data_IF_328865442051
#
_entry.id   IF_328865442051
#
_cell.length_a   1.000
_cell.length_b   1.000
_cell.length_c   1.000
_cell.angle_alpha   90.00
_cell.angle_beta   90.00
_cell.angle_gamma   90.00
#
_symmetry.space_group_name_H-M   'P 1'
#
loop_
_entity.id
_entity.type
_entity.pdbx_description
1 polymer ?
#
# COMPACT_ATOMS: atom_id res chain seq x y z
N UNK A 1 -38.09 -22.97 -3.47
CA UNK A 1 -37.03 -23.83 -2.80
C UNK A 1 -35.80 -23.21 -2.43
N UNK A 2 -35.18 -23.03 -1.65
CA UNK A 2 -34.12 -22.09 -1.56
C UNK A 2 -32.88 -23.29 -1.40
N UNK A 3 -32.04 -22.92 -2.32
CA UNK A 3 -30.80 -23.83 -2.52
C UNK A 3 -29.94 -23.42 -0.94
N UNK A 4 -29.87 -24.23 -0.14
CA UNK A 4 -29.00 -24.08 0.54
C UNK A 4 -27.59 -24.13 0.29
N UNK A 5 -26.39 -22.76 0.88
CA UNK A 5 -25.32 -22.66 0.66
C UNK A 5 -24.82 -23.47 1.26
N UNK A 6 -24.14 -24.81 0.58
CA UNK A 6 -23.10 -26.05 0.92
C UNK A 6 -22.27 -25.03 1.60
N UNK A 7 -21.37 -25.26 2.78
CA UNK A 7 -20.22 -24.62 3.45
C UNK A 7 -18.78 -25.53 2.59
N UNK A 8 -17.81 -25.06 2.72
CA UNK A 8 -16.80 -25.34 1.66
C UNK A 8 -16.41 -27.02 2.50
N UNK A 9 -16.19 -28.07 1.12
CA UNK A 9 -15.85 -29.08 1.78
C UNK A 9 -14.64 -28.90 2.72
N UNK A 10 -14.75 -30.49 3.46
CA UNK A 10 -13.45 -30.76 4.56
C UNK A 10 -12.24 -30.44 3.48
N UNK A 11 -11.16 -30.26 3.91
CA UNK A 11 -9.92 -29.58 3.25
C UNK A 11 -10.51 -28.34 2.71
N UNK A 12 -11.15 -27.60 2.12
CA UNK A 12 -11.12 -26.45 1.93
C UNK A 12 -10.49 -24.84 2.66
N UNK A 13 -9.58 -24.48 2.75
CA UNK A 13 -8.69 -23.49 3.15
C UNK A 13 -8.97 -22.34 2.12
N UNK A 14 -9.18 -21.41 2.58
CA UNK A 14 -9.27 -19.70 2.14
C UNK A 14 -8.05 -19.66 0.73
N UNK A 15 -8.59 -19.40 -0.18
CA UNK A 15 -6.71 -18.91 -1.33
C UNK A 15 -5.83 -18.48 -0.81
N UNK A 16 -6.36 -17.13 0.56
CA UNK A 16 -4.80 -16.72 1.24
C UNK A 16 -4.78 -17.31 2.64
N UNK A 17 -5.29 -18.18 2.69
CA UNK A 17 -4.77 -19.30 4.15
C UNK A 17 -3.01 -19.55 3.96
N UNK A 18 -2.70 -19.18 4.98
CA UNK A 18 -1.29 -19.24 4.99
C UNK A 18 -0.29 -18.26 4.91
N UNK A 19 -0.78 -17.04 4.42
CA UNK A 19 -0.49 -15.46 3.81
C UNK A 19 -0.54 -14.79 4.45
N UNK A 20 0.14 -13.64 4.45
CA UNK A 20 0.30 -12.62 5.63
C UNK A 20 0.12 -11.65 4.66
N UNK A 21 -0.57 -10.25 5.09
CA UNK A 21 -0.87 -9.33 3.60
C UNK A 21 -1.02 -8.35 4.79
N UNK A 22 -0.19 -6.90 4.28
CA UNK A 22 -0.08 -6.02 4.80
C UNK A 22 -1.26 -4.87 4.49
N UNK A 23 -1.86 -4.09 5.11
CA UNK A 23 -2.66 -3.11 4.60
C UNK A 23 -1.78 -1.59 5.41
N UNK A 24 -1.80 -0.59 3.87
CA UNK A 24 -1.23 0.62 4.66
C UNK A 24 -2.43 1.40 4.60
N UNK A 25 -3.96 1.24 4.44
CA UNK A 25 -4.88 2.27 4.15
C UNK A 25 -5.54 2.66 5.58
N UNK A 26 -5.38 4.28 5.77
CA UNK A 26 -5.54 4.51 6.42
C UNK A 26 -7.19 4.81 6.63
N UNK A 27 -8.22 4.87 5.12
CA UNK A 27 -9.68 4.63 5.47
C UNK A 27 -10.48 3.27 4.80
N UNK A 28 -11.10 2.72 5.32
CA UNK A 28 -11.75 1.73 5.18
C UNK A 28 -10.65 0.13 5.06
N UNK A 29 -10.11 0.55 5.84
CA UNK A 29 -8.92 -0.83 6.29
C UNK A 29 -9.45 -1.69 6.93
N UNK A 30 -10.73 -1.53 7.81
CA UNK A 30 -11.39 -2.33 8.26
C UNK A 30 -11.83 -3.56 7.13
N UNK A 31 -12.88 -2.87 6.45
CA UNK A 31 -13.27 -3.27 5.15
C UNK A 31 -12.44 -4.25 4.43
N UNK A 32 -11.21 -3.46 4.32
CA UNK A 32 -10.39 -4.38 3.41
C UNK A 32 -9.30 -5.66 3.95
N UNK A 33 -9.55 -5.52 5.46
CA UNK A 33 -8.92 -6.38 6.36
C UNK A 33 -10.26 -8.00 6.30
N UNK A 34 -11.05 -7.00 6.63
CA UNK A 34 -12.29 -8.37 6.79
C UNK A 34 -12.12 -9.03 5.16
N UNK A 35 -12.08 -8.42 4.40
CA UNK A 35 -12.13 -9.07 2.64
C UNK A 35 -11.08 -9.76 2.80
N UNK A 36 -10.13 -9.49 2.97
CA UNK A 36 -8.64 -10.41 3.31
C UNK A 36 -8.80 -11.61 3.87
N UNK A 37 -9.62 -11.60 5.39
CA UNK A 37 -9.72 -12.52 6.44
C UNK A 37 -10.44 -13.24 6.11
N UNK A 38 -11.47 -12.98 5.07
CA UNK A 38 -12.54 -13.84 4.72
C UNK A 38 -11.94 -14.65 3.75
N UNK A 39 -10.93 -14.65 3.40
CA UNK A 39 -10.09 -15.29 2.28
C UNK A 39 -8.91 -16.00 2.56
N UNK A 40 -8.86 -16.03 4.07
CA UNK A 40 -8.17 -16.89 5.07
C UNK A 40 -6.51 -16.18 5.52
N UNK A 41 -6.34 -14.98 4.68
CA UNK A 41 -4.81 -14.28 4.91
C UNK A 41 -5.01 -13.61 6.26
N UNK A 42 -3.84 -13.89 6.99
CA UNK A 42 -3.43 -12.95 8.13
C UNK A 42 -3.21 -11.15 7.79
N UNK A 43 -3.89 -10.85 8.52
CA UNK A 43 -3.71 -8.91 7.95
C UNK A 43 -2.24 -8.27 9.10
N UNK A 44 -2.27 -7.32 8.62
CA UNK A 44 -1.16 -6.56 9.42
C UNK A 44 -1.65 -5.22 9.06
N UNK A 45 -2.87 -4.54 9.74
CA UNK A 45 -2.44 -3.43 9.04
C UNK A 45 -1.98 -2.75 10.39
N UNK A 46 -1.16 -1.43 8.86
CA UNK A 46 -0.45 -0.52 9.31
C UNK A 46 -0.71 0.75 8.88
N UNK A 47 -1.47 1.69 9.22
CA UNK A 47 -1.95 3.08 8.35
C UNK A 47 -0.50 4.01 8.60
N UNK A 48 -0.04 4.12 6.88
CA UNK A 48 0.59 4.64 6.35
C UNK A 48 0.90 6.04 6.49
N UNK A 49 -0.77 6.85 6.66
CA UNK A 49 -0.63 8.12 7.03
C UNK A 49 -2.35 8.26 7.79
N UNK A 50 -2.29 9.50 8.24
CA UNK A 50 -3.30 10.00 8.35
C UNK A 50 -4.22 11.10 7.37
N UNK A 51 -5.20 11.26 7.36
CA UNK A 51 -6.29 12.53 6.60
C UNK A 51 -6.17 13.63 7.85
N UNK A 52 -5.90 14.66 7.49
CA UNK A 52 -6.15 15.81 8.72
C UNK A 52 -7.67 16.04 8.04
N UNK A 53 -8.43 16.11 9.22
CA UNK A 53 -9.19 17.40 9.17
C UNK A 53 -9.46 18.58 8.58
N UNK A 54 -10.34 19.03 7.70
CA UNK A 54 -9.87 20.46 7.06
C UNK A 54 -9.92 21.65 8.51
N UNK A 55 -11.18 21.09 9.16
CA UNK A 55 -11.01 22.10 10.56
C UNK A 55 -9.52 22.01 11.85
N UNK A 56 -8.79 21.31 11.66
CA UNK A 56 -8.22 20.99 12.21
C UNK A 56 -6.66 21.40 11.51
N UNK A 57 -6.72 21.51 10.15
CA UNK A 57 -5.49 21.75 9.25
C UNK A 57 -4.33 23.25 10.15
N UNK A 58 -3.59 23.24 10.48
CA UNK A 58 -3.06 24.71 11.01
C UNK A 58 -2.45 25.25 9.64
N UNK A 59 -2.05 24.62 8.37
CA UNK A 59 -1.35 25.12 7.11
C UNK A 59 -2.52 25.73 6.45
N UNK A 60 -3.94 25.14 6.69
CA UNK A 60 -5.44 25.63 5.72
C UNK A 60 -5.84 27.09 6.67
N UNK A 61 -5.37 27.10 7.93
CA UNK A 61 -5.55 28.31 8.42
C UNK A 61 -4.73 29.35 8.52
N UNK A 62 -3.37 28.63 8.27
CA UNK A 62 -2.07 30.07 8.03
C UNK A 62 -2.47 30.69 6.53
N UNK A 63 -2.79 29.80 5.58
CA UNK A 63 -3.16 30.35 4.19
C UNK A 63 -4.51 31.06 4.32
N UNK A 64 -5.45 30.30 4.97
CA UNK A 64 -6.56 31.42 5.08
C UNK A 64 -6.59 32.73 6.09
N UNK A 65 -5.67 33.12 6.74
CA UNK A 65 -5.51 33.93 7.59
C UNK A 65 -4.47 34.85 6.80
N UNK A 66 -3.56 34.48 5.69
CA UNK A 66 -2.60 35.24 5.02
C UNK A 66 -3.75 35.82 3.70
N UNK A 67 -4.56 35.27 3.45
CA UNK A 67 -5.48 35.47 2.36
C UNK A 67 -6.39 36.41 2.78
N UNK A 68 -6.62 36.92 4.15
CA UNK A 68 -7.80 37.53 4.84
C UNK A 68 -6.57 39.12 5.04
N UNK A 69 -5.68 38.64 5.48
CA UNK A 69 -4.69 40.33 5.83
C UNK A 69 -4.29 40.59 4.17
N UNK A 70 -3.73 40.07 3.41
CA UNK A 70 -3.23 39.95 2.16
C UNK A 70 -3.87 39.49 0.85
N UNK A 71 -5.03 40.24 0.52
CA UNK A 71 -6.02 39.76 -0.52
C UNK A 71 -5.32 39.53 -1.54
N UNK A 72 -5.90 38.20 -2.08
CA UNK A 72 -4.99 37.86 -4.00
C UNK A 72 -5.38 38.70 -4.72
N UNK A 73 -4.63 38.29 -6.00
CA UNK A 73 -5.32 39.44 -7.49
C UNK A 73 -6.24 38.12 -8.00
N UNK A 74 -6.10 36.95 -7.99
CA UNK A 74 -6.40 35.80 -8.29
C UNK A 74 -6.94 34.57 -7.30
N UNK A 75 -8.19 34.25 -7.55
CA UNK A 75 -8.32 32.54 -6.70
C UNK A 75 -8.73 31.89 -7.85
N UNK A 76 -8.08 30.22 -8.05
CA UNK A 76 -8.74 29.05 -8.59
C UNK A 76 -9.00 28.24 -7.80
N UNK A 77 -10.47 27.74 -7.84
CA UNK A 77 -11.04 26.48 -7.09
C UNK A 77 -11.20 25.62 -8.03
N UNK A 78 -10.71 24.40 -7.47
CA UNK A 78 -10.25 23.33 -8.35
C UNK A 78 -11.48 22.21 -7.95
N UNK A 79 -11.40 21.59 -6.96
CA UNK A 79 -12.71 21.25 -6.73
C UNK A 79 -13.97 21.65 -5.87
N UNK A 80 -15.22 21.22 -5.86
CA UNK A 80 -16.17 21.35 -5.43
C UNK A 80 -16.37 20.80 -3.70
N UNK A 81 -15.24 19.56 -3.51
CA UNK A 81 -15.51 19.32 -2.01
C UNK A 81 -14.40 20.11 -0.98
N UNK A 82 -13.36 20.00 -2.05
CA UNK A 82 -12.18 21.17 -1.64
C UNK A 82 -12.35 22.73 -1.21
N UNK A 83 -13.03 23.56 -2.10
CA UNK A 83 -13.87 24.75 -1.93
C UNK A 83 -14.44 24.98 -0.75
N UNK A 84 -15.67 23.73 -1.27
CA UNK A 84 -16.85 24.22 0.18
C UNK A 84 -15.87 23.65 2.03
N UNK A 85 -15.42 22.63 1.82
CA UNK A 85 -14.47 22.33 3.05
C UNK A 85 -13.75 23.55 3.58
N UNK A 86 -12.88 24.12 2.84
CA UNK A 86 -12.14 25.81 2.66
C UNK A 86 -12.91 26.85 3.62
N UNK A 87 -14.22 26.99 3.03
CA UNK A 87 -15.59 27.94 3.23
C UNK A 87 -15.45 27.08 4.57
N UNK A 88 -15.95 26.04 4.95
CA UNK A 88 -16.25 25.56 6.14
C UNK A 88 -15.42 25.63 7.39
N UNK A 89 -14.40 24.96 7.01
CA UNK A 89 -12.90 25.23 7.78
C UNK A 89 -12.92 26.58 8.72
N UNK A 90 -13.48 27.54 7.38
CA UNK A 90 -13.08 29.03 7.98
C UNK A 90 -14.08 29.88 8.74
N UNK A 91 -15.16 28.81 8.36
CA UNK A 91 -16.40 29.83 9.18
C UNK A 91 -16.36 28.95 10.68
N UNK A 92 -15.76 27.32 10.82
CA UNK A 92 -15.36 27.23 12.20
C UNK A 92 -14.15 27.39 13.02
N UNK A 93 -13.80 28.44 12.32
CA UNK A 93 -12.44 29.71 12.86
C UNK A 93 -12.41 30.70 13.34
N UNK A 94 -13.76 31.02 12.88
CA UNK A 94 -14.53 32.69 12.90
C UNK A 94 -13.91 33.19 11.91
N UNK A 95 -13.41 32.78 10.57
CA UNK A 95 -13.05 33.56 9.61
C UNK A 95 -13.59 34.08 8.35
N UNK A 96 -14.83 33.31 8.38
CA UNK A 96 -15.59 32.97 7.07
C UNK A 96 -16.32 33.82 6.61
N UNK A 97 -16.47 34.62 7.11
CA UNK A 97 -17.34 35.95 7.04
C UNK A 97 -16.25 36.64 6.16
N UNK A 98 -14.87 37.33 6.77
CA UNK A 98 -13.78 37.71 6.65
C UNK A 98 -13.53 37.10 5.02
N UNK A 99 -13.26 35.79 5.02
CA UNK A 99 -12.83 35.40 3.63
C UNK A 99 -13.37 35.24 2.69
N UNK A 100 -14.88 35.50 2.58
CA UNK A 100 -15.80 35.38 1.64
C UNK A 100 -16.23 36.69 1.42
N UNK A 101 -16.26 37.72 2.06
CA UNK A 101 -15.99 39.46 2.03
C UNK A 101 -14.56 40.01 1.19
N UNK A 102 -13.38 39.38 1.09
CA UNK A 102 -12.11 38.97 0.51
C UNK A 102 -12.56 38.77 -0.82
N UNK A 103 -12.59 37.01 -0.88
CA UNK A 103 -12.83 36.57 -1.96
C UNK A 103 -14.17 37.10 -2.97
N UNK A 104 -14.84 37.85 -2.32
CA UNK A 104 -15.63 38.49 -3.18
C UNK A 104 -15.41 39.87 -4.44
N UNK A 105 -14.25 40.46 -4.02
CA UNK A 105 -13.44 41.53 -4.69
C UNK A 105 -12.41 40.93 -5.94
N UNK A 106 -11.93 39.64 -5.78
CA UNK A 106 -11.20 39.06 -6.23
C UNK A 106 -11.50 38.63 -7.45
N UNK A 107 -10.72 38.08 -8.47
CA UNK A 107 -10.81 37.36 -9.97
C UNK A 107 -10.72 35.89 -9.62
N UNK A 108 -11.90 35.41 -9.37
CA UNK A 108 -11.97 34.03 -9.22
C UNK A 108 -12.33 32.88 -10.49
N UNK A 109 -11.89 32.33 -10.52
CA UNK A 109 -11.24 31.28 -11.72
C UNK A 109 -12.13 29.78 -11.18
N UNK A 110 -12.70 29.45 -11.37
CA UNK A 110 -13.09 27.62 -11.09
C UNK A 110 -13.23 27.11 -12.35
N UNK A 111 -12.55 25.50 -11.95
CA UNK A 111 -12.11 23.85 -13.23
C UNK A 111 -13.33 24.19 -13.74
N UNK A 112 -14.50 23.53 -12.94
CA UNK A 112 -15.62 23.29 -13.84
C UNK A 112 -17.04 23.53 -13.54
N UNK A 113 -18.37 23.28 -13.76
CA UNK A 113 -19.51 23.10 -12.98
C UNK A 113 -19.60 22.66 -11.83
N UNK A 114 -19.55 21.94 -11.01
CA UNK A 114 -19.24 21.37 -9.69
C UNK A 114 -18.82 22.75 -8.56
N UNK A 115 -17.03 23.01 -9.51
CA UNK A 115 -17.06 23.75 -8.89
C UNK A 115 -17.64 25.16 -8.68
N UNK A 116 -17.98 25.56 -10.05
CA UNK A 116 -19.19 27.07 -10.09
C UNK A 116 -19.82 26.93 -8.90
N UNK A 117 -20.93 25.63 -9.13
CA UNK A 117 -22.10 25.43 -7.90
C UNK A 117 -21.16 25.86 -6.55
N UNK A 118 -20.34 25.14 -5.74
CA UNK A 118 -19.37 25.57 -4.77
C UNK A 118 -19.29 26.69 -4.31
N UNK A 119 -18.67 27.49 -5.43
CA UNK A 119 -18.18 29.18 -4.96
C UNK A 119 -19.48 29.90 -4.51
N UNK A 120 -20.79 29.69 -5.91
CA UNK A 120 -21.91 30.19 -6.04
C UNK A 120 -22.58 29.59 -4.62
N UNK A 121 -22.96 28.47 -4.31
CA UNK A 121 -23.36 28.30 -3.17
C UNK A 121 -22.79 29.04 -1.64
N UNK A 122 -21.30 30.09 -1.82
CA UNK A 122 -20.55 30.41 -0.97
C UNK A 122 -20.81 31.86 -1.03
N UNK A 123 -21.85 32.71 -2.58
CA UNK A 123 -22.39 33.87 -2.17
C UNK A 123 -21.60 34.54 -3.18
N UNK A 124 -20.54 34.03 -4.12
CA UNK A 124 -19.31 34.17 -4.52
C UNK A 124 -19.62 33.85 -5.67
N UNK A 125 -18.89 34.91 -6.99
CA UNK A 125 -19.65 34.38 -8.33
C UNK A 125 -17.70 34.06 -9.31
N UNK A 126 -17.87 33.03 -9.92
CA UNK A 126 -16.77 32.65 -10.72
C UNK A 126 -16.89 33.90 -11.94
N UNK A 127 -15.66 34.36 -12.16
CA UNK A 127 -15.51 35.31 -13.52
C UNK A 127 -15.65 34.48 -14.75
N UNK A 128 -14.92 32.93 -14.28
CA UNK A 128 -14.19 32.04 -15.71
C UNK A 128 -14.60 30.55 -15.23
N UNK A 129 -14.86 29.62 -16.03
CA UNK A 129 -14.46 28.42 -15.97
C UNK A 129 -14.06 27.73 -17.65
N UNK A 130 -13.77 26.74 -17.79
CA UNK A 130 -13.22 25.95 -18.63
C UNK A 130 -14.02 25.09 -19.09
N UNK A 131 -14.88 25.30 -20.30
CA UNK A 131 -15.46 24.03 -20.65
C UNK A 131 -15.46 22.86 -20.80
N UNK A 132 -13.92 22.21 -20.77
CA UNK A 132 -13.64 21.18 -20.65
C UNK A 132 -13.06 20.32 -19.41
N UNK A 133 -13.40 21.61 -18.05
CA UNK A 133 -13.16 21.28 -16.75
C UNK A 133 -11.52 20.97 -16.63
N UNK A 134 -10.69 21.69 -17.75
CA UNK A 134 -9.39 21.10 -17.27
C UNK A 134 -8.47 22.01 -17.01
N UNK A 135 -7.27 21.80 -15.78
CA UNK A 135 -6.68 22.23 -15.37
C UNK A 135 -5.43 23.37 -16.07
N UNK A 136 -5.26 22.57 -17.07
CA UNK A 136 -3.97 23.31 -17.90
C UNK A 136 -4.91 24.29 -19.01
N UNK A 137 -5.92 24.62 -19.22
CA UNK A 137 -6.75 25.72 -19.59
C UNK A 137 -7.21 27.00 -18.63
N UNK A 138 -7.11 26.49 -17.48
CA UNK A 138 -7.01 27.29 -16.66
C UNK A 138 -5.33 27.79 -16.16
N UNK A 139 -4.42 27.33 -16.47
CA UNK A 139 -2.98 28.09 -16.85
C UNK A 139 -2.73 28.47 -17.68
N UNK A 140 -2.62 28.25 -18.91
CA UNK A 140 -2.81 28.54 -20.16
C UNK A 140 -3.27 29.92 -20.25
N UNK A 141 -4.48 30.00 -20.18
CA UNK A 141 -5.45 31.64 -19.80
C UNK A 141 -4.93 32.45 -19.04
N UNK A 142 -3.99 31.79 -17.53
CA UNK A 142 -3.45 32.77 -16.81
C UNK A 142 -2.29 33.30 -16.97
N UNK A 143 -1.36 32.39 -17.61
CA UNK A 143 -0.01 32.81 -18.15
C UNK A 143 -0.35 33.55 -19.52
N UNK A 144 -1.35 33.50 -20.53
CA UNK A 144 -2.04 34.57 -21.39
C UNK A 144 -2.21 36.06 -20.99
N UNK A 145 -2.89 36.03 -19.68
CA UNK A 145 -3.14 36.89 -19.22
C UNK A 145 -2.05 38.00 -18.47
N UNK A 146 -1.21 37.10 -18.12
CA UNK A 146 0.28 37.54 -17.10
C UNK A 146 -0.17 37.38 -16.15
N UNK A 147 0.97 37.16 -15.18
CA UNK A 147 1.06 36.86 -14.14
C UNK A 147 1.96 37.32 -12.91
N UNK A 148 2.97 37.85 -13.92
CA UNK A 148 4.26 38.89 -12.97
C UNK A 148 3.99 39.61 -12.07
N UNK A 149 4.37 39.38 -10.65
CA UNK A 149 3.91 40.42 -9.50
C UNK A 149 2.61 40.51 -9.16
N UNK A 150 1.68 39.14 -9.35
CA UNK A 150 0.51 39.01 -9.26
C UNK A 150 -0.01 37.63 -8.08
N UNK A 151 -0.73 38.32 -7.02
CA UNK A 151 -0.79 37.15 -5.85
C UNK A 151 -1.65 36.10 -6.57
N UNK A 152 -1.98 35.11 -6.46
CA UNK A 152 -2.62 33.56 -7.38
C UNK A 152 -2.47 33.13 -5.66
N UNK A 153 -3.98 32.94 -5.04
CA UNK A 153 -4.54 31.71 -4.58
C UNK A 153 -4.70 30.47 -5.54
N UNK A 154 -4.29 29.56 -4.64
CA UNK A 154 -4.92 28.06 -5.61
C UNK A 154 -5.54 26.97 -4.62
N UNK A 155 -6.59 26.52 -4.61
CA UNK A 155 -7.53 25.68 -3.90
C UNK A 155 -6.24 24.37 -4.50
N UNK A 156 -5.36 23.91 -3.86
CA UNK A 156 -5.20 22.30 -4.25
C UNK A 156 -5.58 21.30 -4.09
N UNK A 157 -5.81 20.52 -4.72
CA UNK A 157 -6.93 18.82 -4.20
C UNK A 157 -5.15 18.06 -3.70
N UNK A 158 -5.55 17.26 -3.04
CA UNK A 158 -4.20 16.24 -2.92
C UNK A 158 -3.32 15.28 -3.54
N UNK A 159 -3.63 15.41 -4.70
CA UNK A 159 -2.68 14.93 -5.71
C UNK A 159 -2.33 15.91 -6.37
N UNK A 160 -0.74 16.16 -6.33
CA UNK A 160 0.27 17.07 -6.90
C UNK A 160 -0.63 17.87 -8.89
N UNK A 161 -0.84 18.79 -8.39
CA UNK A 161 -0.97 19.62 -10.12
C UNK A 161 0.45 19.87 -10.55
N UNK A 162 1.00 18.63 -10.96
CA UNK A 162 2.65 18.86 -11.57
C UNK A 162 2.94 19.96 -12.38
N UNK A 163 3.24 20.63 -11.80
CA UNK A 163 4.04 21.96 -12.81
C UNK A 163 2.88 23.07 -12.72
N UNK A 164 1.83 22.67 -12.28
CA UNK A 164 0.74 23.90 -12.10
C UNK A 164 1.59 25.17 -11.37
N UNK A 165 1.73 24.64 -10.17
CA UNK A 165 2.58 26.10 -8.84
C UNK A 165 3.88 26.35 -9.79
N UNK A 166 4.53 25.58 -10.11
CA UNK A 166 5.60 25.94 -10.73
C UNK A 166 5.64 26.41 -11.56
N UNK A 167 5.01 26.24 -12.97
CA UNK A 167 4.72 27.58 -14.13
C UNK A 167 4.62 28.66 -13.79
N UNK A 168 3.19 29.28 -12.85
CA UNK A 168 3.03 30.29 -12.20
C UNK A 168 4.26 30.89 -11.59
N UNK A 169 4.89 30.30 -10.71
CA UNK A 169 5.47 30.84 -9.84
C UNK A 169 6.82 31.36 -10.84
N UNK A 170 7.00 30.67 -12.13
CA UNK A 170 8.21 30.80 -12.97
C UNK A 170 8.16 31.86 -14.30
N UNK A 171 7.03 32.25 -14.01
CA UNK A 171 5.88 33.25 -15.03
C UNK A 171 5.62 34.65 -13.96
N UNK A 172 6.27 34.47 -12.72
CA UNK A 172 6.52 35.82 -11.81
C UNK A 172 5.69 36.10 -10.67
N UNK A 173 4.70 35.07 -10.75
CA UNK A 173 3.56 35.56 -9.30
C UNK A 173 3.78 34.94 -8.36
N UNK A 174 3.09 35.60 -7.36
CA UNK A 174 3.41 35.19 -5.91
C UNK A 174 2.24 33.87 -5.64
N UNK A 175 2.50 32.76 -5.43
CA UNK A 175 1.62 31.83 -5.70
C UNK A 175 1.35 31.20 -3.97
N UNK A 176 0.41 31.84 -3.51
CA UNK A 176 -0.45 30.58 -1.89
C UNK A 176 -0.81 29.40 -2.33
N UNK A 177 -0.76 28.17 -1.99
CA UNK A 177 -1.44 27.17 -2.05
C UNK A 177 -2.32 27.40 -0.81
N UNK A 178 -3.62 26.71 -1.04
CA UNK A 178 -4.12 26.48 0.27
C UNK A 178 -4.81 25.40 -0.10
N UNK A 179 -4.11 24.34 1.07
CA UNK A 179 -4.32 22.90 0.95
C UNK A 179 -5.53 22.33 1.57
N UNK A 180 -6.61 21.47 0.44
CA UNK A 180 -7.56 21.06 1.06
C UNK A 180 -7.36 20.20 0.72
N UNK A 181 -7.42 19.06 2.06
CA UNK A 181 -6.98 17.39 1.58
C UNK A 181 -5.43 16.80 1.83
N UNK A 182 -5.07 18.00 2.85
CA UNK A 182 -3.74 17.25 3.83
C UNK A 182 -3.53 15.88 4.13
N UNK A 183 -2.45 15.35 3.98
CA UNK A 183 -2.39 14.04 4.81
C UNK A 183 -0.96 14.01 5.65
N UNK A 184 -0.92 13.60 6.68
CA UNK A 184 0.33 13.86 7.10
C UNK A 184 0.60 11.81 7.94
N UNK A 185 1.69 11.83 8.43
CA UNK A 185 2.15 10.73 8.76
C UNK A 185 1.46 10.17 9.73
N UNK A 186 0.83 8.65 10.33
CA UNK A 186 0.25 8.58 11.32
C UNK A 186 0.48 9.21 12.79
N UNK A 187 -0.31 9.03 13.77
CA UNK A 187 -0.01 9.60 15.11
C UNK A 187 0.64 8.45 15.57
N UNK A 188 0.54 6.93 15.65
CA UNK A 188 1.24 6.27 16.02
C UNK A 188 1.85 5.68 14.66
N UNK A 189 3.38 5.51 14.75
CA UNK A 189 4.27 5.82 13.65
C UNK A 189 4.89 3.76 14.01
N UNK A 190 4.74 3.55 15.39
CA UNK A 190 4.98 1.70 15.49
C UNK A 190 4.35 1.09 14.73
N UNK A 191 3.06 1.01 14.44
CA UNK A 191 2.81 0.13 13.32
C UNK A 191 3.04 -0.01 11.77
N UNK A 192 3.12 1.02 11.29
CA UNK A 192 4.23 1.63 10.36
C UNK A 192 5.83 0.75 10.26
N UNK A 193 6.64 1.27 11.35
CA UNK A 193 7.54 0.41 11.68
C UNK A 193 7.59 -0.92 12.06
N UNK A 194 6.85 -1.50 12.60
CA UNK A 194 6.36 -3.11 12.81
C UNK A 194 6.18 -3.67 10.79
N UNK A 195 5.40 -3.17 10.60
CA UNK A 195 5.18 -3.49 8.54
C UNK A 195 6.27 -3.05 8.25
N UNK A 196 7.51 -2.49 8.17
CA UNK A 196 8.53 -2.36 7.37
C UNK A 196 9.43 -3.49 7.88
N UNK A 197 9.93 -3.49 9.29
CA UNK A 197 10.33 -4.80 10.00
C UNK A 197 9.84 -6.24 9.57
N UNK A 198 8.49 -6.45 9.25
CA UNK A 198 7.81 -7.49 8.91
C UNK A 198 8.58 -7.70 7.11
N UNK A 199 8.37 -6.70 6.50
CA UNK A 199 8.50 -6.59 5.42
C UNK A 199 10.44 -7.15 4.85
N UNK A 200 11.13 -6.47 5.65
CA UNK A 200 12.01 -6.63 5.76
C UNK A 200 13.18 -7.74 6.01
N UNK A 201 11.87 -8.82 6.76
CA UNK A 201 12.42 -9.77 7.16
C UNK A 201 11.64 -11.03 6.45
N UNK A 202 10.85 -10.16 5.31
CA UNK A 202 9.74 -11.41 4.65
C UNK A 202 8.79 -12.55 4.81
N UNK A 203 8.21 -11.48 6.07
CA UNK A 203 7.33 -12.13 7.49
C UNK A 203 5.51 -11.63 7.05
N UNK A 204 5.72 -10.93 5.67
CA UNK A 204 4.50 -10.51 4.88
C UNK A 204 4.90 -10.71 3.31
N UNK A 205 3.45 -11.58 2.80
CA UNK A 205 3.80 -11.36 1.42
C UNK A 205 3.45 -11.08 0.42
N UNK A 206 2.52 -9.91 0.58
CA UNK A 206 2.08 -8.89 -0.09
C UNK A 206 1.42 -7.74 0.65
N UNK A 207 1.73 -6.25 0.10
CA UNK A 207 1.44 -4.83 0.96
C UNK A 207 0.39 -4.60 -0.47
N UNK A 208 -0.09 -4.18 0.47
CA UNK A 208 -1.31 -3.45 -0.04
C UNK A 208 -1.56 -1.96 -0.38
N UNK A 209 -1.59 -1.16 -1.34
CA UNK A 209 -1.74 0.13 -1.58
C UNK A 209 -2.98 1.08 -1.70
N UNK A 210 -3.71 1.68 -1.32
CA UNK A 210 -4.97 2.09 -2.12
C UNK A 210 -5.25 3.64 -2.70
N UNK A 211 -3.78 4.45 -2.38
CA UNK A 211 -3.69 5.25 -2.64
C UNK A 211 -1.88 5.89 -2.72
N UNK A 212 -1.69 6.97 -3.42
CA UNK A 212 0.26 6.68 -3.89
C UNK A 212 0.28 7.63 -2.43
N UNK A 213 0.01 8.32 -1.98
CA UNK A 213 0.26 9.02 -0.68
C UNK A 213 1.02 7.40 0.51
N UNK A 214 0.48 6.59 0.61
CA UNK A 214 0.37 5.23 1.57
C UNK A 214 1.83 5.07 1.31
N UNK A 215 1.74 5.00 -0.56
CA UNK A 215 2.96 4.23 -0.73
C UNK A 215 4.57 5.29 -0.61
N UNK A 216 3.92 6.39 -0.87
CA UNK A 216 5.44 7.86 -0.94
C UNK A 216 5.40 7.42 0.92
N UNK A 217 4.57 7.44 2.00
CA UNK A 217 4.88 7.45 3.06
C UNK A 217 5.59 6.48 3.34
N UNK A 218 5.30 4.80 3.32
CA UNK A 218 5.81 3.99 3.37
C UNK A 218 7.16 4.49 3.01
N UNK A 219 7.56 4.56 1.72
CA UNK A 219 8.98 4.63 1.39
C UNK A 219 10.00 5.82 1.80
N UNK A 220 9.38 7.26 2.47
CA UNK A 220 10.10 7.85 2.72
C UNK A 220 10.14 7.43 4.17
N UNK A 221 9.26 6.62 5.17
CA UNK A 221 9.81 6.32 6.40
C UNK A 221 11.29 5.33 6.20
N UNK A 222 10.60 4.37 5.09
CA UNK A 222 12.21 3.44 5.09
C UNK A 222 13.47 4.46 4.82
N UNK A 223 13.46 5.09 3.75
CA UNK A 223 14.62 5.97 3.79
C UNK A 223 14.98 7.12 5.12
N UNK A 224 14.28 7.40 5.68
CA UNK A 224 13.96 7.77 7.26
C UNK A 224 14.94 6.89 8.23
N UNK A 225 14.86 5.56 8.00
CA UNK A 225 15.13 4.50 8.67
C UNK A 225 16.55 4.18 7.93
N UNK A 226 17.15 4.78 6.76
CA UNK A 226 18.25 4.05 6.28
C UNK A 226 18.32 2.28 5.62
N UNK A 227 16.63 2.41 5.78
CA UNK A 227 16.50 1.00 4.92
C UNK A 227 15.87 0.54 3.41
N UNK A 228 15.70 1.51 2.64
CA UNK A 228 15.46 2.06 2.10
C UNK A 228 15.68 0.67 0.02
N UNK A 229 17.31 0.91 0.25
CA UNK A 229 17.35 -0.56 -0.35
C UNK A 229 16.67 -1.66 0.12
N UNK A 230 16.99 -1.96 0.75
CA UNK A 230 16.42 -3.58 1.52
C UNK A 230 14.90 -3.47 1.57
N UNK A 231 14.18 -3.00 1.88
CA UNK A 231 12.86 -2.83 1.48
C UNK A 231 12.33 -2.71 -0.41
N UNK A 232 13.23 -1.62 -1.15
CA UNK A 232 12.91 -1.89 -2.26
C UNK A 232 13.65 -3.56 -2.92
N UNK A 233 14.25 -4.05 -2.38
CA UNK A 233 14.88 -5.28 -2.71
C UNK A 233 13.90 -6.33 -2.47
N UNK A 234 13.42 -6.14 -1.04
CA UNK A 234 12.31 -6.88 -0.85
C UNK A 234 10.42 -6.98 -1.68
N UNK A 235 10.39 -6.12 -2.21
CA UNK A 235 9.40 -5.69 -2.70
C UNK A 235 9.58 -6.23 -4.51
N UNK A 236 11.07 -6.25 -4.66
CA UNK A 236 11.40 -6.67 -6.37
C UNK A 236 11.09 -7.90 -6.63
N UNK A 237 11.39 -8.93 -4.93
CA UNK A 237 11.26 -10.04 -5.36
C UNK A 237 10.66 -10.73 -4.27
N UNK A 238 10.46 -10.81 -3.33
CA UNK A 238 9.84 -11.69 -1.96
C UNK A 238 8.39 -10.84 -2.24
N UNK A 239 8.11 -9.77 -1.70
CA UNK A 239 6.96 -9.09 -1.38
C UNK A 239 6.26 -8.56 -2.50
N UNK A 240 4.73 -9.11 -2.61
CA UNK A 240 4.31 -8.61 -3.77
C UNK A 240 3.07 -6.91 -3.67
N UNK A 241 3.88 -6.07 -3.83
CA UNK A 241 2.79 -4.84 -4.10
C UNK A 241 1.58 -5.22 -4.85
N UNK A 242 0.67 -4.77 -4.16
CA UNK A 242 -0.66 -4.79 -4.96
C UNK A 242 -1.42 -3.23 -4.70
N UNK A 243 -1.42 -2.35 -5.90
CA UNK A 243 -1.97 -1.02 -5.85
C UNK A 243 -3.19 -1.48 -6.20
N UNK A 244 -4.44 -0.59 -5.63
CA UNK A 244 -5.64 -0.45 -6.17
C UNK A 244 -5.68 0.02 -8.03
N UNK A 245 -4.70 0.94 -8.19
CA UNK A 245 -4.91 1.61 -9.46
C UNK A 245 -3.54 2.15 -9.87
N UNK A 246 -3.38 3.00 -11.27
CA UNK A 246 -2.56 3.13 -11.36
C UNK A 246 -1.43 4.38 -11.17
N UNK A 247 -2.20 5.51 -10.66
CA UNK A 247 -1.84 6.56 -9.89
C UNK A 247 -1.07 5.97 -8.62
N UNK A 248 -1.62 4.91 -8.03
CA UNK A 248 -0.84 4.86 -7.08
C UNK A 248 0.07 3.85 -6.93
N UNK A 249 0.41 3.20 -8.35
CA UNK A 249 1.62 2.30 -8.32
C UNK A 249 2.69 3.40 -8.70
N UNK A 250 2.54 4.50 -9.03
CA UNK A 250 3.61 5.32 -9.45
C UNK A 250 4.82 5.82 -8.87
N UNK A 251 4.41 5.87 -7.54
CA UNK A 251 5.89 5.84 -6.46
C UNK A 251 6.36 4.83 -6.71
N UNK A 252 5.95 3.83 -6.45
CA UNK A 252 6.85 2.20 -5.91
C UNK A 252 7.24 2.12 -7.70
N UNK A 253 6.71 2.55 -9.04
CA UNK A 253 7.27 2.27 -10.11
C UNK A 253 8.66 3.51 -10.54
N UNK A 254 8.22 4.23 -9.71
CA UNK A 254 9.36 5.29 -9.94
C UNK A 254 10.76 5.05 -8.86
N UNK A 255 10.87 4.23 -8.24
CA UNK A 255 12.12 3.06 -7.60
C UNK A 255 12.32 2.20 -8.64
N UNK A 256 11.45 1.58 -9.47
CA UNK A 256 11.86 0.02 -10.31
C UNK A 256 11.63 -0.75 -9.61
N UNK A 257 10.05 -0.69 -9.27
CA UNK A 257 9.32 -2.17 -8.14
C UNK A 257 7.77 -2.18 -8.91
N UNK A 258 8.04 -3.63 -9.82
CA UNK A 258 6.94 -3.46 -10.27
C UNK A 258 5.51 -3.86 -9.56
N UNK A 259 4.62 -3.80 -9.78
CA UNK A 259 3.22 -3.77 -9.18
C UNK A 259 2.69 -4.38 -9.63
N UNK A 260 1.38 -5.05 -8.93
CA UNK A 260 -0.12 -6.42 -9.85
C UNK A 260 -0.97 -5.00 -9.18
N UNK A 261 -1.41 -5.03 -10.62
CA UNK A 261 -3.33 -3.96 -9.87
C UNK A 261 -4.39 -4.47 -10.60
N UNK A 262 -5.92 -4.31 -10.25
CA UNK A 262 -6.69 -5.04 -10.38
C UNK A 262 -7.47 -4.03 -12.13
N UNK A 263 -8.24 -4.86 -12.83
CA UNK A 263 -8.77 -4.29 -13.93
C UNK A 263 -9.90 -2.90 -13.16
N UNK A 264 -10.50 -3.09 -11.82
CA UNK A 264 -11.09 -2.38 -11.80
C UNK A 264 -10.98 -2.16 -10.32
N UNK A 265 -10.29 -0.75 -10.31
CA UNK A 265 -9.87 0.32 -8.68
C UNK A 265 -10.81 -0.38 -8.05
N UNK A 266 -10.78 -1.14 -7.61
CA UNK A 266 -11.59 -0.95 -6.36
C UNK A 266 -11.51 -2.48 -4.91
N UNK A 267 -11.65 -2.03 -4.03
CA UNK A 267 -11.04 -3.05 -3.16
C UNK A 267 -11.60 -5.05 -3.19
N UNK A 268 -12.68 -4.97 -3.67
CA UNK A 268 -13.18 -6.72 -3.79
C UNK A 268 -12.03 -6.80 -4.73
N UNK A 269 -12.09 -6.09 -6.06
CA UNK A 269 -10.95 -6.61 -7.36
C UNK A 269 -9.77 -6.93 -6.81
N UNK A 270 -9.37 -5.86 -5.98
CA UNK A 270 -7.91 -5.98 -5.24
C UNK A 270 -7.62 -7.22 -4.56
N UNK A 271 -9.07 -7.41 -3.76
CA UNK A 271 -9.14 -9.00 -2.81
C UNK A 271 -8.75 -10.53 -3.73
N UNK A 272 -9.47 -9.94 -4.77
CA UNK A 272 -9.71 -11.10 -5.82
C UNK A 272 -8.38 -11.33 -6.39
N UNK A 273 -7.71 -10.21 -6.72
CA UNK A 273 -6.20 -10.37 -7.81
C UNK A 273 -5.10 -11.06 -7.08
N UNK A 274 -5.26 -10.25 -5.39
CA UNK A 274 -4.25 -11.15 -4.51
C UNK A 274 -4.62 -12.75 -4.32
N UNK A 275 -5.75 -13.07 -4.12
CA UNK A 275 -6.10 -14.66 -4.22
C UNK A 275 -6.25 -14.96 -5.73
N UNK A 276 -5.27 -14.69 -6.78
CA UNK A 276 -4.68 -15.55 -7.97
C UNK A 276 -3.28 -15.66 -7.71
N UNK A 277 -2.56 -14.26 -6.98
CA UNK A 277 -1.19 -14.33 -7.33
C UNK A 277 -0.36 -14.58 -6.21
N UNK A 278 -1.26 -14.61 -5.09
CA UNK A 278 -0.33 -15.13 -3.90
C UNK A 278 -0.30 -16.78 -3.72
N UNK A 279 -1.15 -17.78 -4.10
CA UNK A 279 -1.05 -18.84 -4.46
C UNK A 279 -0.09 -19.23 -5.41
N UNK A 280 -0.47 -18.47 -6.45
CA UNK A 280 0.70 -18.56 -7.94
C UNK A 280 2.46 -18.72 -7.60
N UNK A 281 2.49 -17.62 -6.67
CA UNK A 281 4.23 -17.01 -6.26
C UNK A 281 4.78 -18.40 -5.21
N UNK A 282 3.67 -19.13 -4.66
CA UNK A 282 3.85 -20.14 -3.50
C UNK A 282 4.52 -21.66 -4.30
N UNK A 283 5.82 -21.39 -3.73
CA UNK A 283 6.66 -22.61 -3.67
C UNK A 283 6.14 -24.27 -3.53
N UNK A 284 5.46 -24.82 -4.70
CA UNK A 284 5.49 -26.38 -4.94
C UNK A 284 6.42 -27.50 -5.40
N UNK A 285 6.51 -28.40 -4.04
CA UNK A 285 7.44 -28.99 -4.15
C UNK A 285 7.21 -30.87 -4.17
N UNK A 286 7.13 -31.93 -5.07
CA UNK A 286 6.98 -33.52 -4.55
C UNK A 286 8.12 -33.62 -3.68
N UNK A 287 7.34 -34.47 -2.63
CA UNK A 287 8.77 -34.49 -1.66
C UNK A 287 8.15 -35.26 -0.76
N UNK A 288 8.89 -37.16 -0.87
CA UNK A 288 8.25 -37.78 -0.56
C UNK A 288 6.92 -38.74 -0.66
N UNK A 289 6.70 -38.50 -1.79
CA UNK A 289 5.50 -38.72 -2.90
C UNK A 289 4.11 -37.56 -2.59
N UNK A 290 5.00 -36.56 -2.05
CA UNK A 290 3.90 -35.53 -1.47
C UNK A 290 3.79 -34.18 -2.45
N UNK A 291 2.26 -34.01 -2.28
CA UNK A 291 2.38 -32.52 -2.82
C UNK A 291 2.99 -31.59 -2.05
N UNK A 292 4.09 -30.76 -1.36
CA UNK A 292 4.17 -29.60 -1.20
C UNK A 292 4.27 -28.27 -1.20
N UNK A 293 3.06 -27.15 -0.79
CA UNK A 293 3.40 -25.98 -1.04
C UNK A 293 3.46 -25.22 0.04
N UNK A 294 4.72 -24.66 0.01
CA UNK A 294 5.29 -23.77 1.12
C UNK A 294 4.93 -22.06 0.60
N UNK A 295 3.99 -21.46 1.55
CA UNK A 295 3.23 -20.30 1.58
C UNK A 295 4.12 -19.73 2.88
N UNK A 296 3.55 -18.25 2.95
CA UNK A 296 4.27 -17.31 4.25
C UNK A 296 4.29 -18.47 5.30
N UNK A 297 3.34 -18.55 6.34
CA UNK A 297 3.28 -18.75 7.74
C UNK A 297 2.61 -20.38 7.58
N UNK A 298 2.59 -21.34 6.11
CA UNK A 298 1.66 -22.19 6.58
C UNK A 298 2.41 -23.11 5.34
N UNK A 299 2.20 -24.31 5.26
CA UNK A 299 2.35 -25.34 4.58
C UNK A 299 1.00 -26.29 4.05
N UNK A 300 0.89 -26.64 2.79
CA UNK A 300 -0.23 -27.39 2.08
C UNK A 300 0.49 -28.46 1.72
N UNK A 301 -0.33 -29.82 2.45
CA UNK A 301 0.39 -31.04 1.86
C UNK A 301 -0.55 -31.32 1.79
N UNK A 302 -0.69 -31.95 0.39
CA UNK A 302 -1.85 -32.91 -0.16
C UNK A 302 -2.99 -32.11 -0.31
N UNK A 303 -3.37 -31.06 -0.13
CA UNK A 303 -4.42 -29.69 0.08
C UNK A 303 -5.18 -29.43 1.17
N UNK A 304 -3.95 -30.59 2.67
CA UNK A 304 -4.38 -30.26 4.05
C UNK A 304 -3.77 -28.72 4.01
N UNK A 305 -3.75 -27.78 4.53
CA UNK A 305 -3.29 -26.56 5.66
C UNK A 305 -2.94 -27.21 6.73
N UNK A 306 -1.49 -27.14 6.66
CA UNK A 306 -0.74 -27.02 8.10
C UNK A 306 -0.08 -25.75 8.45
N UNK A 307 -0.45 -24.82 9.87
CA UNK A 307 0.19 -24.07 10.46
C UNK A 307 1.53 -24.55 11.10
N UNK A 308 2.87 -23.79 10.88
CA UNK A 308 4.35 -24.31 10.79
C UNK A 308 4.70 -22.70 11.91
N UNK A 309 4.93 -23.18 12.80
CA UNK A 309 5.46 -22.01 13.49
C UNK A 309 6.48 -21.10 13.15
N UNK A 310 7.13 -20.03 13.17
CA UNK A 310 8.17 -19.02 12.46
C UNK A 310 9.21 -19.75 12.04
N UNK A 311 9.87 -20.09 13.59
CA UNK A 311 10.81 -21.17 13.60
C UNK A 311 11.27 -22.30 12.45
N UNK A 312 9.58 -23.07 12.60
CA UNK A 312 9.70 -24.24 11.89
C UNK A 312 10.16 -23.57 9.43
N UNK A 313 9.20 -22.88 9.75
CA UNK A 313 9.19 -21.79 8.28
C UNK A 313 10.23 -21.54 8.04
N UNK A 314 11.36 -20.90 8.97
CA UNK A 314 12.95 -20.59 8.41
C UNK A 314 13.75 -21.31 8.01
N UNK A 315 13.40 -22.37 9.03
CA UNK A 315 14.52 -23.96 8.45
C UNK A 315 13.45 -24.78 7.34
N UNK A 316 11.97 -24.48 6.87
CA UNK A 316 11.64 -24.98 5.64
C UNK A 316 12.56 -24.03 4.56
N UNK A 317 12.39 -22.48 4.97
CA UNK A 317 12.39 -21.85 3.62
C UNK A 317 13.98 -22.26 2.91
N UNK A 318 14.87 -22.21 4.46
CA UNK A 318 16.55 -22.77 3.83
C UNK A 318 16.30 -23.91 3.41
N UNK A 319 15.98 -24.60 4.08
CA UNK A 319 16.08 -26.43 2.62
C UNK A 319 15.51 -26.23 1.26
N UNK A 320 14.18 -25.53 1.52
CA UNK A 320 14.01 -25.21 0.21
C UNK A 320 14.67 -24.47 -0.94
N UNK A 321 15.43 -23.46 -0.55
CA UNK A 321 16.49 -22.93 -1.40
C UNK A 321 16.92 -23.98 -2.57
N UNK A 322 17.31 -24.64 -1.88
CA UNK A 322 18.03 -25.42 -2.89
C UNK A 322 18.07 -27.32 -2.32
N UNK A 323 15.80 -27.75 -2.93
CA UNK A 323 15.49 -28.67 -2.42
C UNK A 323 16.48 -29.65 -2.89
N UNK A 324 16.49 -30.99 -1.85
CA UNK A 324 17.08 -32.39 -1.60
C UNK A 324 18.54 -31.93 -1.66
N UNK A 325 19.13 -31.05 -1.26
CA UNK A 325 20.56 -30.83 -0.81
C UNK A 325 20.48 -30.71 0.67
N UNK A 326 21.70 -31.23 1.02
CA UNK A 326 22.06 -31.42 2.90
C UNK A 326 22.26 -30.23 3.02
N UNK A 327 21.50 -29.34 4.11
CA UNK A 327 22.09 -27.72 4.60
C UNK A 327 22.15 -28.11 5.78
N UNK A 328 23.71 -28.19 6.35
CA UNK A 328 24.30 -27.85 7.24
C UNK A 328 23.76 -27.63 8.59
N UNK A 329 23.96 -28.03 10.08
CA UNK A 329 23.32 -27.35 11.07
C UNK A 329 23.47 -25.99 11.55
N UNK A 330 24.73 -25.74 11.29
CA UNK A 330 25.47 -24.16 12.10
C UNK A 330 24.50 -23.26 10.47
N UNK A 331 24.43 -23.83 9.84
CA UNK A 331 23.45 -22.90 8.29
C UNK A 331 22.31 -22.85 8.49
N UNK A 332 21.84 -23.72 9.00
CA UNK A 332 20.25 -23.91 9.83
C UNK A 332 20.19 -22.97 10.94
N UNK A 333 20.86 -22.92 12.02
CA UNK A 333 21.05 -22.26 13.20
C UNK A 333 21.01 -20.44 13.06
N UNK A 334 21.79 -20.00 12.29
CA UNK A 334 21.91 -18.91 11.66
C UNK A 334 20.86 -18.50 10.62
N UNK A 335 19.57 -19.51 10.20
CA UNK A 335 18.61 -19.29 9.44
C UNK A 335 17.34 -18.60 11.12
N UNK A 336 17.75 -19.40 12.17
CA UNK A 336 16.76 -19.07 13.39
C UNK A 336 16.50 -18.10 14.05
N UNK A 337 15.41 -17.16 14.25
CA UNK A 337 15.03 -16.19 14.49
C UNK A 337 15.40 -16.38 15.99
N UNK A 338 15.89 -15.39 16.82
CA UNK A 338 16.56 -15.35 18.40
C UNK A 338 16.87 -16.47 18.22
N UNK A 339 17.71 -17.10 18.05
CA UNK A 339 18.56 -18.13 18.16
C UNK A 339 19.64 -17.56 18.62
N UNK A 340 20.20 -18.04 19.96
CA UNK A 340 21.77 -18.36 20.91
C UNK A 340 22.72 -19.13 19.80
N UNK A 341 23.86 -19.56 20.25
CA UNK A 341 24.69 -20.40 19.61
C UNK A 341 24.40 -22.16 19.98
N UNK A 342 23.20 -22.42 19.95
CA UNK A 342 22.97 -23.40 20.57
C UNK A 342 22.57 -24.54 19.49
N UNK A 343 23.24 -25.24 19.80
CA UNK A 343 22.80 -26.76 17.99
C UNK A 343 21.25 -26.95 18.65
N UNK A 344 21.10 -27.17 19.43
CA UNK A 344 20.00 -28.13 20.42
C UNK A 344 18.79 -27.44 19.80
N UNK A 345 18.81 -25.98 19.61
CA UNK A 345 17.71 -25.13 18.73
C UNK A 345 16.90 -25.63 17.72
N UNK A 346 18.18 -26.18 17.00
CA UNK A 346 17.53 -26.61 14.97
C UNK A 346 16.91 -27.97 15.51
N UNK A 347 17.63 -28.65 16.59
CA UNK A 347 16.85 -29.81 16.49
C UNK A 347 15.52 -30.01 17.21
N UNK A 348 15.21 -29.01 18.21
CA UNK A 348 14.08 -28.84 18.42
C UNK A 348 13.21 -28.03 17.62
N UNK A 349 13.14 -27.33 16.61
CA UNK A 349 12.82 -26.53 15.88
C UNK A 349 12.29 -27.43 14.63
N UNK A 350 13.19 -28.71 14.29
CA UNK A 350 13.20 -29.62 13.24
C UNK A 350 12.18 -30.20 14.00
N UNK A 351 12.57 -31.00 14.95
CA UNK A 351 10.98 -32.06 15.85
C UNK A 351 9.72 -30.87 15.70
N UNK A 352 9.78 -29.99 15.81
CA UNK A 352 8.33 -28.90 15.82
C UNK A 352 7.88 -28.96 14.37
N UNK A 353 9.22 -28.78 13.55
CA UNK A 353 8.30 -28.92 12.13
C UNK A 353 7.64 -29.85 11.40
N UNK A 354 8.72 -30.70 11.61
CA UNK A 354 8.29 -32.56 10.81
C UNK A 354 6.87 -32.63 12.13
N UNK A 355 6.55 -32.55 13.32
CA UNK A 355 5.31 -32.93 14.04
C UNK A 355 4.13 -31.55 13.02
N UNK A 356 4.51 -30.56 13.03
CA UNK A 356 3.59 -29.58 12.09
C UNK A 356 3.07 -29.64 10.85
N UNK A 357 3.70 -30.75 10.05
CA UNK A 357 3.97 -31.28 8.88
C UNK A 357 3.13 -31.97 8.77
N UNK A 358 2.60 -33.04 9.94
CA UNK A 358 2.11 -34.21 9.90
C UNK A 358 2.76 -35.51 9.24
N UNK A 359 3.77 -35.33 8.37
CA UNK A 359 4.57 -35.91 7.84
C UNK A 359 5.82 -36.19 7.56
N UNK A 360 6.58 -36.39 9.00
CA UNK A 360 7.89 -36.56 9.29
C UNK A 360 9.16 -36.92 8.18
N UNK A 361 8.69 -38.07 7.03
CA UNK A 361 9.08 -38.36 5.98
C UNK A 361 9.58 -37.42 5.06
N UNK A 362 9.32 -35.91 4.88
CA UNK A 362 9.11 -34.88 4.14
C UNK A 362 10.44 -34.31 4.15
N UNK A 363 11.31 -34.36 5.66
CA UNK A 363 12.46 -33.84 6.36
C UNK A 363 13.56 -34.88 6.68
N UNK A 364 14.55 -35.29 5.92
CA UNK A 364 15.47 -36.38 6.15
C UNK A 364 16.74 -35.84 6.83
N UNK A 365 16.93 -36.11 8.15
CA UNK A 365 18.37 -36.53 8.90
C UNK A 365 19.60 -37.31 7.96
N UNK A 366 20.61 -36.25 7.94
CA UNK A 366 21.47 -36.78 6.64
C UNK A 366 22.53 -36.84 8.39
N UNK A 367 23.20 -38.38 8.56
CA UNK A 367 23.66 -38.36 10.18
C UNK A 367 25.14 -37.30 10.12
N UNK A 368 25.20 -37.01 11.00
CA UNK A 368 26.59 -35.80 11.23
C UNK A 368 26.95 -34.65 10.46
N UNK A 369 25.56 -34.44 9.10
CA UNK A 369 26.04 -33.54 7.91
C UNK A 369 24.72 -32.85 8.03
N UNK A 370 23.97 -32.85 8.68
CA UNK A 370 22.60 -31.55 8.75
C UNK A 370 21.42 -32.45 8.06
N UNK A 371 20.43 -31.74 7.21
CA UNK A 371 19.07 -31.99 7.00
C UNK A 371 18.78 -31.61 5.45
N UNK A 372 17.41 -32.39 5.15
CA UNK A 372 17.30 -32.28 3.54
C UNK A 372 15.86 -32.46 3.35
N UNK A 373 15.52 -31.90 2.37
CA UNK A 373 13.91 -32.39 1.86
C UNK A 373 14.08 -33.55 1.02
N UNK A 374 13.19 -34.81 1.32
CA UNK A 374 13.40 -35.87 0.43
C UNK A 374 12.61 -35.57 -0.59
N UNK A 375 13.30 -34.99 -1.35
CA UNK A 375 12.84 -33.99 -2.97
C UNK A 375 12.72 -35.48 -3.72
N UNK A 376 11.39 -35.70 -4.29
CA UNK A 376 11.05 -36.96 -5.53
C UNK A 376 12.03 -36.89 -6.71
N UNK A 377 12.37 -37.90 -7.18
CA UNK A 377 13.10 -37.38 -8.30
C UNK A 377 12.06 -37.18 -9.49
N UNK A 378 12.81 -35.84 -10.15
CA UNK A 378 12.07 -35.32 -11.57
C UNK A 378 11.67 -36.78 -12.34
N UNK A 379 10.12 -36.73 -12.56
CA UNK A 379 10.03 -37.72 -13.65
C UNK A 379 10.38 -37.22 -14.86
N UNK A 380 11.39 -37.73 -15.70
CA UNK A 380 12.26 -37.24 -16.93
C UNK A 380 10.74 -37.90 -18.13
N UNK A 381 10.21 -36.68 -19.01
CA UNK A 381 9.60 -37.33 -19.64
C UNK A 381 10.13 -38.34 -20.93
N UNK A 382 10.54 -38.82 -20.75
CA UNK A 382 11.11 -40.01 -21.59
C UNK A 382 10.39 -41.14 -21.38
N UNK A 383 9.64 -41.01 -22.21
CA UNK A 383 9.17 -41.99 -23.84
C UNK A 383 7.51 -41.70 -24.45
N UNK A 384 7.98 -40.60 -24.97
CA UNK A 384 7.26 -40.25 -26.11
C UNK A 384 7.51 -41.63 -26.90
N UNK A 385 6.88 -42.59 -27.28
CA UNK A 385 6.91 -43.51 -28.37
C UNK A 385 6.28 -43.21 -29.50
N UNK A 386 7.21 -43.26 -30.43
CA UNK A 386 6.83 -42.98 -31.92
C UNK A 386 5.13 -43.28 -32.46
#
# INVERSE_FOLDING_TARGET
>A
MYDAQQGPPAGQHGPLAGFTVGVTAARRADELGALLQRRGAVVLHAPALRIVPLADDSELLAATKDIVDHAPDVVVATTAIGFRGWIEAADGWGLGEALVARLAGVQLLARGPKVKGAVRAAGLTEEWSPSSESMAEVLERLLDEGVDGRRVAVQLHGEPLPGFVEALREAGADVVGVPVYRWMPPEDIGPLDRLLDATLTRGVDALTFTSAPAAVSLLSRAELRGQLPELLDALRHDVLPACVGPVTALPLQGHGVDTVQPERFRLGPLVQLLCAELPGRARTLPVAGHRVEIRGQAVVVDGDLRPVPPAGMSLLRSLSRRPGWVVPRAELLRALPGAGSDEHAVETAMARLRTALGTPKLIQTVVKRGYRLALDPAADSKYGTD
#
